data_IF_473779912335
#
_entry.id   IF_473779912335
#
_cell.length_a   1.000
_cell.length_b   1.000
_cell.length_c   1.000
_cell.angle_alpha   90.00
_cell.angle_beta   90.00
_cell.angle_gamma   90.00
#
_symmetry.space_group_name_H-M   'P 1'
#
loop_
_entity.id
_entity.type
_entity.pdbx_description
1 polymer ?
#
# COMPACT_ATOMS: atom_id res chain seq x y z
N UNK A 1 -2.38 -9.30 -22.18
CA UNK A 1 -3.69 -8.15 -21.80
C UNK A 1 -4.20 -7.54 -23.12
N UNK A 2 -5.32 -7.90 -23.75
CA UNK A 2 -5.76 -7.24 -24.31
C UNK A 2 -6.83 -6.05 -24.19
N UNK A 3 -7.59 -5.64 -24.87
CA UNK A 3 -8.32 -3.93 -25.08
C UNK A 3 -9.21 -4.34 -24.68
N UNK A 4 -9.84 -5.52 -24.32
CA UNK A 4 -11.23 -6.04 -23.58
C UNK A 4 -10.80 -6.28 -21.85
N UNK A 5 -9.39 -7.09 -21.64
CA UNK A 5 -8.83 -6.70 -19.85
C UNK A 5 -8.70 -5.52 -19.60
N UNK A 6 -8.41 -4.43 -20.66
CA UNK A 6 -7.80 -2.79 -19.93
C UNK A 6 -9.38 -2.56 -19.76
N UNK A 7 -10.58 -3.09 -20.59
CA UNK A 7 -11.72 -1.87 -20.24
C UNK A 7 -12.31 -2.74 -18.86
N UNK A 8 -12.32 -4.42 -18.85
CA UNK A 8 -12.91 -5.09 -17.50
C UNK A 8 -11.61 -4.42 -16.39
N UNK A 9 -10.48 -4.13 -16.31
CA UNK A 9 -9.86 -3.15 -15.56
C UNK A 9 -10.03 -2.00 -14.71
N UNK A 10 -10.40 -1.26 -16.01
CA UNK A 10 -10.84 -0.06 -15.91
C UNK A 10 -12.34 -0.19 -15.34
N UNK A 11 -13.06 -0.79 -15.58
CA UNK A 11 -14.71 -1.14 -14.46
C UNK A 11 -14.07 -1.59 -12.92
N UNK A 12 -13.43 -2.57 -12.85
CA UNK A 12 -13.04 -2.86 -11.35
C UNK A 12 -12.15 -1.74 -10.71
N UNK A 13 -11.61 -0.80 -11.41
CA UNK A 13 -11.16 0.25 -10.76
C UNK A 13 -12.20 1.13 -10.58
N UNK A 14 -13.04 1.53 -10.79
CA UNK A 14 -13.67 2.57 -10.76
C UNK A 14 -14.81 1.80 -9.88
N UNK A 15 -15.31 0.54 -10.07
CA UNK A 15 -16.32 -0.34 -8.94
C UNK A 15 -15.64 -1.62 -8.86
N UNK A 16 -15.14 -1.64 -7.62
CA UNK A 16 -14.51 -3.00 -7.29
C UNK A 16 -15.45 -3.90 -6.96
N UNK A 17 -17.17 -3.82 -7.10
CA UNK A 17 -17.94 -4.76 -6.43
C UNK A 17 -19.07 -5.05 -7.66
N UNK A 18 -18.64 -4.24 -9.21
CA UNK A 18 -19.25 -4.53 -10.06
C UNK A 18 -19.43 -5.76 -9.92
N UNK A 19 -20.87 -6.47 -10.43
CA UNK A 19 -20.81 -8.13 -11.03
C UNK A 19 -20.20 -8.30 -12.39
N UNK A 20 -20.03 -9.38 -12.54
CA UNK A 20 -19.49 -10.21 -13.81
C UNK A 20 -20.69 -9.62 -15.26
N UNK A 21 -21.68 -9.76 -14.93
CA UNK A 21 -22.88 -9.56 -15.64
C UNK A 21 -22.75 -7.95 -16.01
N UNK A 22 -22.79 -7.29 -14.83
CA UNK A 22 -22.20 -5.77 -15.56
C UNK A 22 -21.47 -5.46 -16.18
N UNK A 23 -20.24 -6.26 -15.94
CA UNK A 23 -18.87 -5.54 -16.57
C UNK A 23 -19.22 -6.10 -18.10
N UNK A 24 -19.38 -7.27 -17.95
CA UNK A 24 -20.21 -8.29 -19.66
C UNK A 24 -20.64 -6.91 -20.22
N UNK A 25 -21.87 -6.40 -19.77
CA UNK A 25 -23.18 -5.82 -20.69
C UNK A 25 -22.08 -4.15 -20.87
N UNK A 26 -20.93 -3.99 -20.18
CA UNK A 26 -20.08 -2.68 -21.48
C UNK A 26 -19.10 -3.36 -21.97
N UNK A 27 -19.07 -4.30 -21.89
CA UNK A 27 -17.84 -5.02 -22.55
C UNK A 27 -17.78 -6.13 -24.04
N UNK A 28 -19.24 -5.98 -24.22
CA UNK A 28 -20.25 -7.03 -24.98
C UNK A 28 -19.43 -8.47 -24.61
N UNK A 29 -19.48 -8.71 -23.53
CA UNK A 29 -18.92 -10.27 -23.04
C UNK A 29 -20.43 -10.91 -22.31
N UNK A 30 -20.65 -12.23 -22.18
CA UNK A 30 -21.46 -13.02 -20.85
C UNK A 30 -20.50 -13.15 -19.83
N UNK A 31 -21.28 -12.85 -18.40
CA UNK A 31 -20.79 -12.78 -17.21
C UNK A 31 -20.10 -14.19 -16.93
N UNK A 32 -19.82 -15.20 -17.48
CA UNK A 32 -18.81 -16.49 -17.52
C UNK A 32 -17.45 -16.31 -18.37
N UNK A 33 -17.61 -15.36 -19.37
CA UNK A 33 -16.56 -15.06 -19.99
C UNK A 33 -15.78 -13.79 -19.57
N UNK A 34 -16.43 -12.83 -18.84
CA UNK A 34 -15.71 -11.94 -17.93
C UNK A 34 -15.20 -12.59 -16.66
N UNK A 35 -15.73 -13.65 -15.92
CA UNK A 35 -15.23 -14.16 -15.06
C UNK A 35 -14.29 -15.23 -15.54
N UNK A 36 -14.06 -15.73 -16.60
CA UNK A 36 -12.54 -16.46 -16.83
C UNK A 36 -11.44 -15.46 -17.09
N UNK A 37 -11.74 -14.20 -17.98
CA UNK A 37 -10.33 -13.12 -18.00
C UNK A 37 -10.17 -12.59 -16.07
N UNK A 38 -11.04 -12.35 -15.95
CA UNK A 38 -10.88 -11.90 -14.27
C UNK A 38 -9.54 -12.88 -13.46
N UNK A 39 -10.44 -14.00 -13.83
CA UNK A 39 -9.38 -14.96 -13.23
C UNK A 39 -7.78 -15.18 -13.85
N UNK A 40 -7.48 -15.09 -14.98
CA UNK A 40 -6.25 -15.01 -15.53
C UNK A 40 -5.51 -14.15 -15.44
N UNK A 41 -6.15 -12.86 -15.36
CA UNK A 41 -5.54 -11.29 -14.82
C UNK A 41 -5.47 -11.56 -13.30
N UNK A 42 -5.90 -12.19 -12.59
CA UNK A 42 -5.37 -12.85 -10.82
C UNK A 42 -3.79 -13.61 -11.29
N UNK A 43 -4.81 -14.84 -11.92
CA UNK A 43 -3.37 -15.63 -11.89
C UNK A 43 -2.09 -15.08 -13.05
N UNK A 44 -1.81 -14.17 -13.64
CA UNK A 44 -0.90 -13.95 -14.05
C UNK A 44 -0.09 -12.65 -13.37
N UNK A 45 -1.24 -11.78 -12.37
CA UNK A 45 -0.74 -10.90 -11.33
C UNK A 45 -0.84 -9.67 -11.65
N UNK A 46 -1.69 -9.85 -12.81
CA UNK A 46 -2.06 -8.12 -13.23
C UNK A 46 -3.45 -7.62 -12.24
N UNK A 47 -4.10 -8.82 -11.77
CA UNK A 47 -4.59 -8.10 -10.21
C UNK A 47 -3.76 -8.88 -8.85
N UNK A 48 -3.56 -8.02 -8.34
CA UNK A 48 -2.26 -8.49 -7.25
C UNK A 48 -3.79 -8.53 -5.92
N UNK A 49 -5.21 -8.49 -6.10
CA UNK A 49 -5.98 -8.85 -5.07
C UNK A 49 -7.41 -7.22 -5.07
N UNK A 50 -8.48 -7.92 -4.59
CA UNK A 50 -8.96 -7.09 -4.28
C UNK A 50 -9.08 -6.93 -2.63
N UNK A 51 -9.43 -5.65 -2.17
CA UNK A 51 -9.44 -4.99 -1.21
C UNK A 51 -10.51 -3.83 -0.82
N UNK A 52 -10.91 -3.82 0.90
CA UNK A 52 -12.16 -2.35 0.34
C UNK A 52 -10.57 -1.50 1.04
N UNK A 53 -11.31 -0.18 0.86
CA UNK A 53 -10.75 1.24 0.84
C UNK A 53 -11.47 1.25 2.39
N UNK A 54 -10.90 1.40 3.63
CA UNK A 54 -11.19 2.00 4.54
C UNK A 54 -11.14 3.40 5.14
N UNK A 55 -11.76 3.97 5.93
CA UNK A 55 -11.54 5.55 6.50
C UNK A 55 -10.17 5.09 7.23
N UNK A 56 -9.26 5.11 7.85
CA UNK A 56 -8.46 5.30 8.65
C UNK A 56 -8.76 5.01 10.36
N UNK A 57 -9.66 6.60 10.07
CA UNK A 57 -10.15 6.51 11.74
C UNK A 57 -11.09 5.63 12.37
N UNK A 58 -11.35 4.61 11.11
CA UNK A 58 -12.84 3.79 11.93
C UNK A 58 -11.64 2.60 12.11
N UNK A 59 -10.26 2.25 11.86
CA UNK A 59 -9.29 1.48 12.21
C UNK A 59 -8.53 2.23 13.56
N UNK A 60 -8.75 2.95 14.19
CA UNK A 60 -8.20 3.87 14.71
C UNK A 60 -7.20 4.88 15.00
N UNK A 61 -7.11 4.97 13.37
CA UNK A 61 -5.67 5.86 12.88
C UNK A 61 -5.89 6.96 12.93
N UNK A 62 -5.29 7.67 13.55
CA UNK A 62 -5.41 9.49 13.29
C UNK A 62 -4.61 10.19 13.12
N UNK A 63 -3.03 9.65 13.14
CA UNK A 63 -2.16 10.59 12.86
C UNK A 63 -0.87 9.72 12.10
N UNK A 64 -0.42 9.98 10.93
CA UNK A 64 0.51 9.36 10.03
C UNK A 64 2.00 10.16 9.88
N UNK A 65 2.47 9.24 9.76
CA UNK A 65 4.00 9.53 9.37
C UNK A 65 4.69 9.51 8.01
N UNK A 66 5.70 10.32 7.46
CA UNK A 66 6.32 9.37 6.85
C UNK A 66 7.61 9.56 7.56
N UNK A 67 8.69 8.28 7.77
CA UNK A 67 9.62 7.91 8.44
C UNK A 67 10.97 8.06 7.63
N UNK A 68 11.96 9.12 7.34
CA UNK A 68 12.96 8.33 6.24
C UNK A 68 13.91 8.11 7.54
N UNK A 69 14.62 6.83 6.75
CA UNK A 69 15.54 6.00 7.48
C UNK A 69 17.04 5.97 6.56
N UNK A 70 18.09 6.19 7.65
CA UNK A 70 19.29 6.43 7.02
C UNK A 70 20.17 5.11 7.81
N UNK A 71 20.71 4.79 7.39
CA UNK A 71 21.55 3.21 7.36
C UNK A 71 22.94 3.97 7.78
N UNK A 72 23.03 2.96 8.96
CA UNK A 72 24.43 3.33 9.40
C UNK A 72 25.70 2.27 8.62
N UNK A 73 24.97 1.16 8.26
CA UNK A 73 25.47 -0.29 7.21
C UNK A 73 24.81 -0.54 6.32
N UNK A 74 25.30 -1.10 5.30
CA UNK A 74 24.49 -2.26 4.21
C UNK A 74 23.23 -2.85 4.86
N UNK A 75 22.05 -2.89 4.42
CA UNK A 75 20.98 -3.27 4.71
C UNK A 75 20.22 -3.59 3.89
N UNK A 76 19.94 -5.22 3.40
CA UNK A 76 19.26 -5.48 2.39
C UNK A 76 18.06 -5.27 2.33
N UNK A 77 17.01 -4.70 1.36
CA UNK A 77 15.57 -4.43 1.46
C UNK A 77 14.71 -5.98 2.46
N UNK A 78 15.40 -6.94 2.16
CA UNK A 78 14.63 -8.22 2.94
C UNK A 78 15.15 -8.08 4.26
N UNK A 79 15.77 -7.87 4.71
CA UNK A 79 16.62 -7.40 6.24
C UNK A 79 15.59 -6.64 6.77
N UNK A 80 15.60 -5.37 6.13
CA UNK A 80 14.79 -3.92 6.43
C UNK A 80 13.23 -4.30 6.51
N UNK A 81 12.85 -5.53 5.86
CA UNK A 81 11.49 -5.64 5.41
C UNK A 81 11.27 -6.71 7.06
N UNK A 82 12.10 -7.93 7.28
CA UNK A 82 11.99 -8.72 8.43
C UNK A 82 11.81 -7.46 9.97
N UNK A 83 12.67 -6.66 9.48
CA UNK A 83 12.83 -5.90 11.06
C UNK A 83 11.33 -4.83 11.11
N UNK A 84 10.97 -4.32 10.06
CA UNK A 84 9.28 -3.74 10.44
C UNK A 84 7.74 -4.57 10.10
N UNK A 85 8.02 -5.41 9.81
CA UNK A 85 6.86 -6.68 9.18
C UNK A 85 6.13 -6.79 10.90
N UNK A 86 6.78 -7.00 12.23
CA UNK A 86 6.02 -6.96 12.75
C UNK A 86 5.49 -5.67 13.81
N UNK A 87 5.37 -4.11 13.19
CA UNK A 87 5.71 -3.85 13.71
C UNK A 87 4.17 -3.32 13.07
N UNK A 88 2.88 -3.22 13.97
CA UNK A 88 1.70 -2.79 13.22
C UNK A 88 1.44 -1.55 12.34
N UNK A 89 1.82 -0.53 13.29
CA UNK A 89 1.64 0.60 12.86
C UNK A 89 2.38 1.08 11.16
N UNK A 90 3.25 0.07 11.18
CA UNK A 90 4.12 0.44 9.61
C UNK A 90 3.31 -0.68 8.90
N UNK A 91 2.73 0.65 7.68
CA UNK A 91 1.79 0.13 6.86
C UNK A 91 2.50 0.03 5.02
N UNK A 92 3.98 1.07 5.45
CA UNK A 92 4.32 0.47 3.93
C UNK A 92 5.75 1.07 4.37
N UNK A 93 6.61 0.13 3.52
CA UNK A 93 7.91 0.70 3.10
C UNK A 93 8.66 0.64 1.54
N UNK A 94 9.27 1.25 1.37
CA UNK A 94 10.18 1.32 0.32
C UNK A 94 11.62 2.04 0.74
N UNK A 95 12.36 1.48 -0.41
CA UNK A 95 13.77 1.89 -0.61
C UNK A 95 13.71 2.73 -1.10
N UNK A 96 14.12 4.28 -1.43
CA UNK A 96 14.66 5.42 -2.27
C UNK A 96 15.78 5.58 -2.42
N UNK A 97 16.22 6.29 -3.71
CA UNK A 97 16.87 7.12 -4.33
C UNK A 97 17.02 8.40 -3.92
N UNK A 98 17.96 8.92 -2.67
CA UNK A 98 17.89 9.92 -2.34
C UNK A 98 18.99 10.49 -0.94
N UNK A 99 18.75 11.43 -0.22
CA UNK A 99 19.89 11.17 1.16
C UNK A 99 19.24 10.16 1.90
N UNK A 100 18.00 9.59 2.03
CA UNK A 100 17.57 8.77 2.76
C UNK A 100 17.64 7.50 2.45
N UNK A 101 17.96 6.20 3.00
CA UNK A 101 17.66 4.76 2.28
C UNK A 101 16.58 4.48 1.85
N UNK A 102 15.62 4.70 3.17
CA UNK A 102 14.54 3.99 3.01
C UNK A 102 13.42 5.09 3.51
N UNK A 103 12.21 4.95 3.32
CA UNK A 103 10.87 5.99 3.78
C UNK A 103 9.79 4.50 3.84
N UNK A 104 9.39 5.18 5.13
CA UNK A 104 8.60 3.96 6.36
C UNK A 104 7.69 4.60 6.08
N UNK A 105 6.25 4.42 6.00
CA UNK A 105 4.43 4.89 5.99
C UNK A 105 4.10 4.49 7.74
N UNK A 106 4.29 5.31 8.74
CA UNK A 106 3.58 5.03 10.15
C UNK A 106 2.27 5.42 9.67
N UNK A 107 1.18 4.91 10.77
CA UNK A 107 0.06 5.18 10.84
C UNK A 107 -0.61 4.69 12.23
N UNK A 108 -0.84 5.71 13.71
CA UNK A 108 -0.93 5.31 14.59
C UNK A 108 -2.35 6.26 15.06
N UNK A 109 -2.87 5.77 16.28
CA UNK A 109 -4.28 6.52 16.62
C UNK A 109 -3.54 8.14 17.36
N UNK A 110 -2.51 8.05 17.84
CA UNK A 110 -1.71 9.55 18.41
C UNK A 110 -0.22 9.77 18.34
N UNK A 111 0.26 11.06 19.08
CA UNK A 111 1.42 11.53 18.53
C UNK A 111 2.54 10.04 19.13
N UNK A 112 2.24 9.73 20.61
CA UNK A 112 2.85 9.20 21.78
C UNK A 112 3.38 7.83 20.60
N UNK A 113 1.92 7.18 19.88
CA UNK A 113 2.27 5.82 19.37
C UNK A 113 3.53 5.80 18.32
N UNK A 114 3.07 7.57 17.70
CA UNK A 114 4.22 7.36 16.29
C UNK A 114 5.76 7.79 16.96
N UNK A 115 5.76 8.46 18.27
CA UNK A 115 7.26 8.02 18.96
C UNK A 115 7.76 6.95 19.28
N UNK A 116 6.89 6.23 20.01
CA UNK A 116 7.38 4.53 20.45
C UNK A 116 7.56 3.69 18.94
N UNK A 117 6.52 4.25 17.64
CA UNK A 117 6.91 3.43 16.55
C UNK A 117 8.22 3.84 15.90
N UNK A 118 8.64 4.82 15.82
CA UNK A 118 10.29 5.45 15.53
C UNK A 118 11.16 5.15 15.89
N UNK A 119 11.30 4.65 18.03
CA UNK A 119 12.02 3.93 18.78
C UNK A 119 11.98 2.23 18.03
N UNK A 120 10.91 1.91 17.74
CA UNK A 120 10.77 0.48 17.24
C UNK A 120 11.69 0.54 15.97
N UNK A 121 11.09 1.23 15.19
CA UNK A 121 12.58 1.43 13.69
C UNK A 121 13.87 1.77 14.18
N UNK A 122 14.11 2.41 15.05
CA UNK A 122 15.77 2.29 15.63
C UNK A 122 16.15 1.42 16.84
N UNK A 123 15.51 0.40 16.79
CA UNK A 123 16.31 -0.96 17.62
C UNK A 123 16.52 -1.61 16.55
N UNK A 124 16.47 -1.45 15.84
CA UNK A 124 17.96 -2.29 14.41
C UNK A 124 19.08 -1.21 14.73
N UNK A 125 20.24 -1.83 14.93
CA UNK A 125 21.29 -1.38 14.97
C UNK A 125 21.61 -0.77 13.87
N UNK A 126 21.74 -1.37 12.71
CA UNK A 126 22.02 -0.49 11.39
C UNK A 126 21.16 0.51 11.08
N UNK A 127 19.83 1.00 11.99
CA UNK A 127 19.56 2.02 11.50
C UNK A 127 20.44 3.33 12.08
N UNK A 128 21.20 4.22 11.34
CA UNK A 128 21.77 5.04 12.28
C UNK A 128 20.84 6.50 12.45
N UNK A 129 20.04 6.73 11.58
CA UNK A 129 19.12 8.33 11.82
C UNK A 129 17.87 7.63 11.65
N UNK A 130 16.53 8.70 12.05
CA UNK A 130 15.38 8.96 11.30
C UNK A 130 15.04 10.18 11.38
N UNK A 131 14.13 10.78 10.34
CA UNK A 131 13.54 12.09 10.09
C UNK A 131 12.26 11.62 9.88
N UNK A 132 11.51 11.98 10.39
CA UNK A 132 10.07 12.34 11.04
C UNK A 132 8.91 13.14 10.26
N UNK A 133 8.49 13.00 9.16
CA UNK A 133 7.35 13.87 8.43
C UNK A 133 6.20 13.83 8.66
N UNK A 134 5.82 14.19 10.07
CA UNK A 134 4.17 14.37 10.15
C UNK A 134 3.12 14.79 9.06
N UNK A 135 2.05 14.03 8.76
CA UNK A 135 1.39 14.56 7.71
C UNK A 135 -0.07 15.58 8.96
N UNK A 136 -0.05 16.86 8.34
CA UNK A 136 -0.66 17.56 8.75
C UNK A 136 -2.82 17.66 8.20
N UNK A 137 -2.54 17.74 7.08
CA UNK A 137 -3.49 17.15 6.38
C UNK A 137 -3.69 16.24 4.66
N UNK A 138 -4.57 15.70 4.24
CA UNK A 138 -4.41 14.94 2.86
C UNK A 138 -5.08 16.07 2.15
N UNK A 139 -4.27 16.67 1.29
CA UNK A 139 -4.77 17.56 0.56
C UNK A 139 -5.71 16.23 -0.91
N UNK A 140 -5.20 15.49 -1.31
CA UNK A 140 -5.48 14.75 -2.13
C UNK A 140 -5.15 13.17 -2.13
N UNK A 141 -5.76 12.27 -2.84
CA UNK A 141 -5.38 11.03 -2.11
C UNK A 141 -6.72 10.30 -3.70
N UNK A 142 -5.80 9.57 -4.76
CA UNK A 142 -6.31 8.64 -5.05
C UNK A 142 -5.58 7.86 -5.11
N UNK A 143 -6.58 6.39 -5.44
CA UNK A 143 -6.72 4.59 -5.38
C UNK A 143 -5.46 4.68 -6.41
N UNK A 144 -4.30 4.25 -6.06
CA UNK A 144 -3.06 3.41 -7.03
C UNK A 144 -4.02 2.13 -8.01
N UNK A 145 -4.11 3.18 -8.93
CA UNK A 145 -4.09 2.60 -10.06
C UNK A 145 -3.56 2.28 -11.32
#
# INVERSE_FOLDING_TARGET
MDEIDRRILGHLLRQARASFQEIGAAVGLSAPAVKRRVDKLVASGQITGFTAMVNPAALGWRTEAYVEVYYRDNITPAELRRSLEPIPQVVGVWTIAGEADALVHVMATDMAEIERTVERIRENSRVGRTRSNIVMSRILERPRT
#
